data_IF_285056216874
#
_entry.id   IF_285056216874
#
_cell.length_a   1.000
_cell.length_b   1.000
_cell.length_c   1.000
_cell.angle_alpha   90.00
_cell.angle_beta   90.00
_cell.angle_gamma   90.00
#
_symmetry.space_group_name_H-M   'P 1'
#
loop_
_entity.id
_entity.type
_entity.pdbx_description
1 polymer ?
#
# COMPACT_ATOMS: atom_id res chain seq x y z
N UNK A 1 -6.31 1.84 25.11
CA UNK A 1 -6.92 2.07 23.70
C UNK A 1 -7.62 1.83 23.29
N UNK A 2 -8.76 2.09 23.26
CA UNK A 2 -9.89 1.76 22.19
C UNK A 2 -9.46 1.54 20.57
N UNK A 3 -10.58 0.43 19.92
CA UNK A 3 -9.70 0.00 18.53
C UNK A 3 -10.23 1.80 17.62
N UNK A 4 -11.31 1.96 18.02
CA UNK A 4 -12.14 3.24 17.38
C UNK A 4 -10.83 4.54 17.85
N UNK A 5 -10.33 4.85 18.53
CA UNK A 5 -9.02 5.63 18.90
C UNK A 5 -7.76 5.18 18.39
N UNK A 6 -7.34 4.09 17.73
CA UNK A 6 -6.24 3.98 17.15
C UNK A 6 -6.75 3.88 15.57
N UNK A 7 -7.85 3.39 15.00
CA UNK A 7 -7.81 3.75 13.76
C UNK A 7 -8.25 5.47 12.95
N UNK A 8 -8.92 6.32 14.67
CA UNK A 8 -9.02 7.54 13.80
C UNK A 8 -7.59 8.09 13.84
N UNK A 9 -6.56 8.22 15.03
CA UNK A 9 -5.27 8.41 15.19
C UNK A 9 -4.70 7.82 13.46
N UNK A 10 -4.50 6.95 13.14
CA UNK A 10 -3.81 6.20 12.06
C UNK A 10 -4.65 7.01 11.30
N UNK A 11 -5.54 6.98 10.73
CA UNK A 11 -6.51 8.16 9.76
C UNK A 11 -5.67 9.50 9.71
N UNK A 12 -6.02 10.41 10.60
CA UNK A 12 -5.53 11.39 10.54
C UNK A 12 -3.89 11.55 10.29
N UNK A 13 -3.31 10.51 10.70
CA UNK A 13 -1.42 10.33 10.27
C UNK A 13 -1.43 10.28 8.63
N UNK A 14 -2.19 9.72 8.03
CA UNK A 14 -2.23 8.88 6.93
C UNK A 14 -2.65 10.00 5.88
N UNK A 15 -3.73 10.64 6.28
CA UNK A 15 -4.04 11.97 5.69
C UNK A 15 -2.88 13.25 6.07
N UNK A 16 -2.42 13.67 7.04
CA UNK A 16 -2.06 14.87 7.62
C UNK A 16 -0.31 14.31 6.54
N UNK A 17 0.20 12.95 6.30
CA UNK A 17 1.38 12.76 5.84
C UNK A 17 1.07 12.55 4.86
N UNK A 18 0.49 12.53 3.81
CA UNK A 18 -0.21 12.23 2.34
C UNK A 18 0.53 10.29 2.48
N UNK A 19 -0.07 9.62 3.21
CA UNK A 19 1.02 8.32 3.23
C UNK A 19 0.22 7.20 2.76
N UNK A 20 0.47 5.98 2.15
CA UNK A 20 0.00 5.28 1.32
C UNK A 20 0.12 3.85 2.67
N UNK A 21 -1.26 3.89 2.63
CA UNK A 21 -1.93 2.58 3.42
C UNK A 21 -2.29 1.40 2.58
N UNK A 22 -1.81 0.16 2.79
CA UNK A 22 -2.10 -1.09 2.14
C UNK A 22 -2.23 -2.37 3.21
N UNK A 23 -2.76 -3.13 2.88
CA UNK A 23 -2.93 -4.64 4.29
C UNK A 23 -1.98 -5.38 3.78
N UNK A 24 -1.75 -6.19 4.27
CA UNK A 24 -0.97 -7.76 3.76
C UNK A 24 -1.56 -8.86 4.45
N UNK A 25 -1.31 -9.68 3.29
CA UNK A 25 -2.22 -11.01 3.61
C UNK A 25 -1.26 -11.94 3.69
N UNK A 26 -0.91 -13.36 3.92
CA UNK A 26 -0.28 -14.42 3.59
C UNK A 26 -1.27 -15.32 2.70
N UNK A 27 -0.31 -15.56 0.81
CA UNK A 27 -0.74 -15.81 -0.17
C UNK A 27 0.03 -16.60 -0.91
N UNK A 28 -0.09 -17.48 -1.87
CA UNK A 28 0.92 -18.39 -2.34
C UNK A 28 1.39 -17.53 -3.90
N UNK A 29 2.92 -16.96 -3.72
CA UNK A 29 3.13 -16.49 -4.80
C UNK A 29 3.26 -17.27 -5.94
N UNK A 30 3.26 -16.95 -6.93
CA UNK A 30 3.48 -17.60 -8.60
C UNK A 30 4.70 -17.61 -9.06
N UNK A 31 5.60 -16.50 -8.53
CA UNK A 31 7.00 -16.13 -9.02
C UNK A 31 8.01 -16.79 -7.96
N UNK A 32 7.73 -16.82 -6.92
CA UNK A 32 8.57 -17.39 -6.16
C UNK A 32 8.33 -18.90 -5.73
N UNK A 33 7.13 -19.21 -6.00
CA UNK A 33 6.91 -20.51 -5.34
C UNK A 33 6.44 -20.49 -3.89
N UNK A 34 6.25 -20.24 -3.27
CA UNK A 34 6.14 -19.96 -2.26
C UNK A 34 4.58 -19.13 -1.50
N UNK A 35 4.75 -19.28 -0.07
CA UNK A 35 3.72 -18.68 0.31
C UNK A 35 3.82 -17.46 1.17
N UNK A 36 3.81 -15.92 0.87
CA UNK A 36 4.48 -15.25 1.47
C UNK A 36 3.50 -13.94 1.76
N UNK A 37 3.95 -13.07 2.16
CA UNK A 37 3.09 -12.10 2.26
C UNK A 37 3.25 -11.42 1.28
N UNK A 38 2.14 -10.47 0.47
CA UNK A 38 1.48 -10.32 -0.34
C UNK A 38 0.77 -8.34 0.39
N UNK A 39 1.41 -7.29 -0.57
CA UNK A 39 0.76 -6.02 -0.37
C UNK A 39 -0.44 -6.39 -0.77
N UNK A 40 -1.81 -5.78 -0.18
CA UNK A 40 -2.88 -5.97 -0.88
C UNK A 40 -3.55 -4.42 -0.95
N UNK A 41 -3.82 -3.49 -2.03
CA UNK A 41 -4.58 -2.22 -2.03
C UNK A 41 -6.00 -2.64 -1.84
N UNK A 42 -6.33 -2.65 -0.83
CA UNK A 42 -7.69 -3.03 -0.35
C UNK A 42 -8.91 -1.41 -0.71
N UNK A 43 -7.82 -0.80 -0.63
CA UNK A 43 -8.41 0.75 -2.01
C UNK A 43 -8.77 0.41 -2.72
N UNK A 44 -8.56 -0.59 -4.07
CA UNK A 44 -9.54 -1.06 -5.05
C UNK A 44 -10.65 -2.22 -4.01
N UNK A 45 -10.96 -2.63 -3.33
CA UNK A 45 -11.69 -2.85 -3.22
C UNK A 45 -12.83 -2.09 -1.95
N UNK A 46 -12.08 -1.05 -2.10
CA UNK A 46 -13.16 0.61 -1.52
C UNK A 46 -13.83 1.23 -2.01
N UNK A 47 -13.42 1.38 -3.77
CA UNK A 47 -14.11 2.09 -4.35
C UNK A 47 -15.46 2.29 -4.46
N UNK A 48 -16.05 1.30 -3.86
CA UNK A 48 -17.55 1.47 -3.65
C UNK A 48 -18.02 2.27 -2.31
N UNK A 49 -17.12 2.51 -1.35
CA UNK A 49 -17.50 2.84 -0.16
C UNK A 49 -16.66 4.32 0.56
N UNK A 50 -15.39 4.09 0.01
CA UNK A 50 -14.41 5.62 0.34
C UNK A 50 -14.49 6.23 -0.97
N UNK A 51 -15.44 6.72 -1.14
CA UNK A 51 -15.82 8.20 -1.56
C UNK A 51 -15.62 9.36 -0.65
N UNK A 52 -14.23 9.20 -0.34
CA UNK A 52 -13.81 10.23 0.25
C UNK A 52 -14.28 11.66 -0.41
N UNK A 53 -15.15 12.33 0.45
CA UNK A 53 -15.72 13.65 -0.21
C UNK A 53 -14.64 14.55 -1.25
N UNK A 54 -15.28 14.84 -2.12
CA UNK A 54 -14.53 15.60 -3.31
C UNK A 54 -13.97 16.93 -3.08
N UNK A 55 -13.15 17.20 -1.57
CA UNK A 55 -13.02 18.62 -0.81
C UNK A 55 -11.62 18.85 -0.28
N UNK A 56 -11.00 17.69 -0.89
CA UNK A 56 -9.16 17.82 -1.25
C UNK A 56 -8.91 18.49 -2.57
N UNK A 57 -8.60 19.51 -3.33
CA UNK A 57 -8.17 19.92 -4.52
C UNK A 57 -6.49 20.19 -4.14
N UNK A 58 -6.16 19.15 -3.47
CA UNK A 58 -4.43 19.18 -3.54
C UNK A 58 -3.93 18.63 -4.58
N UNK A 59 -3.06 19.30 -5.48
CA UNK A 59 -2.00 18.28 -6.52
C UNK A 59 -1.93 17.16 -5.86
N UNK A 60 -2.24 15.87 -5.74
CA UNK A 60 -2.11 14.73 -5.11
C UNK A 60 -0.95 14.55 -6.53
N UNK A 61 0.64 14.54 -6.97
CA UNK A 61 1.15 13.87 -7.56
C UNK A 61 1.31 12.45 -7.41
N UNK A 62 0.39 11.88 -8.26
CA UNK A 62 0.43 10.49 -8.60
C UNK A 62 1.75 9.98 -9.01
N UNK A 63 2.50 9.03 -8.51
CA UNK A 63 3.63 8.98 -8.28
C UNK A 63 3.31 6.97 -8.82
N UNK A 64 4.29 6.68 -9.69
CA UNK A 64 4.18 5.20 -9.70
C UNK A 64 4.81 4.29 -8.81
N UNK A 65 4.51 3.05 -8.70
CA UNK A 65 4.94 2.63 -8.05
C UNK A 65 6.20 1.86 -8.22
N UNK A 66 7.14 1.82 -7.10
CA UNK A 66 8.77 1.40 -7.48
C UNK A 66 8.59 0.15 -7.83
N UNK A 67 7.90 -0.80 -7.29
CA UNK A 67 7.59 -2.21 -7.93
C UNK A 67 6.28 -2.50 -7.82
N UNK A 68 5.66 -3.51 -9.42
CA UNK A 68 4.25 -3.54 -9.62
C UNK A 68 4.15 -4.86 -9.02
N UNK A 69 5.15 -5.38 -7.97
CA UNK A 69 4.85 -6.88 -7.39
C UNK A 69 4.17 -6.89 -6.35
N UNK A 70 3.56 -7.39 -5.69
CA UNK A 70 2.53 -7.58 -4.66
C UNK A 70 3.14 -8.56 -3.44
N UNK A 71 3.84 -9.64 -3.98
CA UNK A 71 4.67 -10.34 -3.37
C UNK A 71 6.11 -9.84 -2.32
N UNK A 72 6.43 -9.53 -1.43
CA UNK A 72 7.20 -8.48 -0.39
C UNK A 72 7.89 -8.95 -0.97
N UNK A 73 8.80 -10.70 -0.95
CA UNK A 73 10.07 -10.50 -1.38
C UNK A 73 10.18 -10.95 -2.58
N UNK A 74 9.24 -10.72 -3.58
CA UNK A 74 9.56 -10.80 -5.20
C UNK A 74 10.01 -9.08 -5.50
N UNK A 75 8.85 -8.42 -4.86
CA UNK A 75 9.33 -6.74 -4.67
C UNK A 75 10.63 -6.48 -4.65
N UNK A 76 10.93 -6.75 -2.83
CA UNK A 76 12.36 -6.68 -2.36
C UNK A 76 13.39 -6.88 -2.85
N UNK A 77 13.58 -8.14 -4.20
CA UNK A 77 14.57 -8.84 -5.01
C UNK A 77 14.22 -7.12 -6.12
N UNK A 78 13.32 -7.35 -6.65
CA UNK A 78 13.18 -6.46 -7.75
C UNK A 78 14.25 -4.68 -7.65
N UNK A 79 13.53 -4.59 -6.45
CA UNK A 79 14.04 -3.27 -6.08
C UNK A 79 15.62 -3.24 -5.56
N UNK A 80 16.05 -4.23 -5.05
CA UNK A 80 17.02 -4.67 -4.88
C UNK A 80 18.20 -4.58 -5.91
N UNK A 81 17.60 -5.06 -7.16
CA UNK A 81 18.16 -5.18 -8.16
C UNK A 81 18.56 -4.05 -8.60
N UNK A 82 17.90 -2.77 -8.52
CA UNK A 82 18.00 -1.19 -9.48
C UNK A 82 19.05 -0.65 -8.64
N UNK A 83 19.46 -1.30 -7.19
CA UNK A 83 20.62 -0.67 -6.50
C UNK A 83 22.02 -0.76 -7.11
N UNK A 84 22.14 -2.11 -7.92
CA UNK A 84 23.07 -1.96 -8.80
C UNK A 84 23.00 -1.33 -10.18
N UNK A 85 22.65 -0.34 -10.23
CA UNK A 85 22.05 0.69 -11.56
C UNK A 85 23.19 1.78 -10.97
N UNK A 86 23.59 2.26 -10.11
CA UNK A 86 24.18 3.66 -9.86
C UNK A 86 25.43 3.53 -9.50
#
# INVERSE_FOLDING_TARGET
MNENDFNEALGELVTSENLSAFSVVDRFCNDCGDLTPHHVDESKAHESELRIDSEIEEEQVMVAPISSLECVICRENEENCLDDLY
#
